data_IF_305624969715
#
_entry.id   IF_305624969715
#
_cell.length_a   1.000
_cell.length_b   1.000
_cell.length_c   1.000
_cell.angle_alpha   90.00
_cell.angle_beta   90.00
_cell.angle_gamma   90.00
#
_symmetry.space_group_name_H-M   'P 1'
#
loop_
_entity.id
_entity.type
_entity.pdbx_description
1 polymer ?
#
# COMPACT_ATOMS: atom_id res chain seq x y z
N UNK A 1 -9.08 -21.42 -60.61
CA UNK A 1 -8.29 -20.15 -60.59
C UNK A 1 -8.71 -19.41 -62.32
N UNK A 2 -8.43 -20.01 -63.38
CA UNK A 2 -8.66 -19.46 -64.61
C UNK A 2 -10.55 -18.90 -64.75
N UNK A 3 -11.22 -20.20 -64.81
CA UNK A 3 -13.04 -19.36 -64.78
C UNK A 3 -13.20 -18.08 -64.21
N UNK A 4 -12.55 -17.67 -63.15
CA UNK A 4 -12.71 -16.37 -62.34
C UNK A 4 -12.12 -15.15 -63.07
N UNK A 5 -10.83 -15.39 -63.10
CA UNK A 5 -9.98 -14.38 -64.09
C UNK A 5 -10.71 -13.91 -66.06
N UNK A 6 -11.27 -15.43 -66.36
CA UNK A 6 -12.36 -15.41 -67.44
C UNK A 6 -13.63 -14.36 -67.60
N UNK A 7 -14.13 -14.78 -66.25
CA UNK A 7 -15.35 -13.57 -66.71
C UNK A 7 -15.12 -11.95 -66.13
N UNK A 8 -14.06 -11.87 -65.24
CA UNK A 8 -13.76 -10.48 -65.14
C UNK A 8 -13.22 -9.72 -66.34
N UNK A 9 -12.43 -10.86 -66.83
CA UNK A 9 -12.07 -10.32 -68.18
C UNK A 9 -13.13 -9.65 -69.93
N UNK A 10 -14.54 -10.18 -68.94
CA UNK A 10 -15.22 -10.22 -70.13
C UNK A 10 -16.62 -9.12 -69.45
N UNK A 11 -16.59 -8.67 -68.26
CA UNK A 11 -17.37 -7.72 -67.62
C UNK A 11 -16.50 -6.40 -67.70
N UNK A 12 -14.90 -6.18 -68.01
CA UNK A 12 -14.32 -5.32 -68.47
C UNK A 12 -14.37 -4.75 -69.73
N UNK A 13 -14.70 -5.99 -70.59
CA UNK A 13 -14.83 -4.97 -72.22
C UNK A 13 -15.86 -4.45 -72.53
N UNK A 14 -16.84 -4.35 -71.37
CA UNK A 14 -18.17 -3.22 -71.59
C UNK A 14 -18.15 -1.78 -70.97
N UNK A 15 -16.33 -1.79 -70.78
CA UNK A 15 -16.62 -0.41 -69.86
C UNK A 15 -15.72 0.66 -70.78
N UNK A 16 -16.12 2.29 -70.47
CA UNK A 16 -15.09 2.95 -71.17
C UNK A 16 -13.83 3.13 -70.70
N UNK A 17 -12.75 3.49 -71.40
CA UNK A 17 -11.24 3.77 -70.96
C UNK A 17 -10.75 3.96 -69.92
N UNK A 18 -11.80 4.80 -69.81
CA UNK A 18 -12.07 5.99 -68.16
C UNK A 18 -12.66 5.19 -67.13
N UNK A 19 -13.14 4.08 -67.47
CA UNK A 19 -13.83 3.45 -66.08
C UNK A 19 -12.74 2.29 -65.15
N UNK A 20 -11.74 1.85 -66.59
CA UNK A 20 -11.04 0.74 -66.75
C UNK A 20 -10.03 1.41 -65.73
N UNK A 21 -9.50 2.64 -65.92
CA UNK A 21 -8.75 3.48 -65.01
C UNK A 21 -8.85 3.64 -63.77
N UNK A 22 -9.84 3.70 -63.77
CA UNK A 22 -10.72 3.99 -61.92
C UNK A 22 -10.61 2.59 -61.30
N UNK A 23 -11.18 1.95 -61.87
CA UNK A 23 -10.98 0.61 -61.08
C UNK A 23 -9.85 -0.10 -61.05
N UNK A 24 -8.83 -0.02 -62.21
CA UNK A 24 -7.24 0.13 -61.89
C UNK A 24 -6.72 0.47 -60.81
N UNK A 25 -7.34 1.43 -60.64
CA UNK A 25 -6.54 2.91 -58.92
C UNK A 25 -7.44 2.07 -57.98
N UNK A 26 -8.44 2.15 -57.97
CA UNK A 26 -8.90 1.57 -56.58
C UNK A 26 -8.58 0.32 -56.43
N UNK A 27 -8.22 -0.66 -57.29
CA UNK A 27 -7.89 -2.30 -56.96
C UNK A 27 -6.60 -1.85 -56.40
N UNK A 28 -6.09 -1.30 -57.45
CA UNK A 28 -4.17 -1.23 -56.91
C UNK A 28 -3.79 -0.66 -56.22
N UNK A 29 -4.16 0.62 -55.64
CA UNK A 29 -4.01 1.56 -55.27
C UNK A 29 -4.63 1.73 -53.73
N UNK A 30 -5.64 2.31 -53.99
CA UNK A 30 -7.02 2.36 -52.56
C UNK A 30 -6.82 1.13 -51.61
N UNK A 31 -7.38 0.11 -52.64
CA UNK A 31 -7.76 -1.01 -51.99
C UNK A 31 -6.45 -1.96 -50.91
N UNK A 32 -5.15 -1.80 -51.48
CA UNK A 32 -4.07 -1.61 -50.87
C UNK A 32 -3.37 -0.80 -49.49
N UNK A 33 -4.11 0.06 -50.11
CA UNK A 33 -3.98 1.18 -48.88
C UNK A 33 -4.42 1.11 -47.41
N UNK A 34 -6.00 1.05 -47.72
CA UNK A 34 -6.69 0.91 -46.96
C UNK A 34 -6.14 -0.57 -45.62
N UNK A 35 -6.19 -1.30 -46.76
CA UNK A 35 -6.04 -2.93 -46.16
C UNK A 35 -4.51 -2.59 -44.89
N UNK A 36 -3.61 -1.74 -45.73
CA UNK A 36 -2.20 -1.63 -44.78
C UNK A 36 -2.21 -0.54 -43.78
N UNK A 37 -3.01 0.33 -44.18
CA UNK A 37 -3.73 1.26 -42.74
C UNK A 37 -4.42 0.61 -41.64
N UNK A 38 -5.18 -0.24 -42.05
CA UNK A 38 -5.85 -1.05 -41.30
C UNK A 38 -5.40 -2.19 -40.23
N UNK A 39 -4.28 -3.06 -41.17
CA UNK A 39 -3.12 -4.03 -40.11
C UNK A 39 -2.33 -2.96 -39.43
N UNK A 40 -1.40 -1.99 -39.75
CA UNK A 40 -1.33 -0.75 -39.13
C UNK A 40 -1.38 -0.41 -37.80
N UNK A 41 -2.87 0.51 -37.67
CA UNK A 41 -4.02 0.44 -36.84
C UNK A 41 -4.49 -0.76 -35.67
N UNK A 42 -4.40 -1.63 -36.18
CA UNK A 42 -4.97 -2.79 -35.38
C UNK A 42 -3.55 -3.24 -34.95
N UNK A 43 -2.43 -3.28 -35.40
CA UNK A 43 -1.36 -3.60 -34.56
C UNK A 43 -1.37 -2.82 -34.00
N UNK A 44 -0.87 -1.48 -33.77
CA UNK A 44 -0.63 -0.07 -33.40
C UNK A 44 -1.90 -0.36 -32.06
N UNK A 45 -3.14 -0.26 -32.08
CA UNK A 45 -3.78 -0.76 -30.97
C UNK A 45 -3.66 -1.90 -29.97
N UNK A 46 -3.25 -2.86 -30.58
CA UNK A 46 -3.07 -3.61 -30.13
C UNK A 46 -1.28 -3.44 -29.21
N UNK A 47 -0.43 -3.19 -29.51
CA UNK A 47 1.05 -3.07 -29.18
C UNK A 47 0.71 -2.34 -27.96
N UNK A 48 -0.34 -0.95 -27.99
CA UNK A 48 -0.52 0.04 -27.36
C UNK A 48 -1.28 -0.68 -26.05
N UNK A 49 -1.79 -1.36 -26.31
CA UNK A 49 -2.61 -2.15 -24.97
C UNK A 49 -2.34 -3.40 -24.37
N UNK A 50 -0.91 -3.84 -24.89
CA UNK A 50 -0.36 -4.39 -24.36
C UNK A 50 1.10 -3.71 -23.25
N UNK A 51 1.64 -3.01 -23.91
CA UNK A 51 2.16 -2.03 -23.34
C UNK A 51 1.80 -1.44 -21.90
N UNK A 52 0.35 -0.45 -22.00
CA UNK A 52 0.03 -0.15 -20.86
C UNK A 52 -0.79 -1.63 -20.04
N UNK A 53 -0.85 -2.61 -20.37
CA UNK A 53 -1.24 -3.65 -19.71
C UNK A 53 0.22 -3.61 -18.85
N UNK A 54 1.54 -3.83 -19.08
CA UNK A 54 2.94 -4.18 -18.32
C UNK A 54 3.26 -3.29 -17.65
N UNK A 55 2.97 -1.71 -18.48
CA UNK A 55 3.16 -0.42 -17.64
C UNK A 55 2.26 -0.47 -16.25
N UNK A 56 0.72 -0.67 -16.22
CA UNK A 56 0.25 -1.27 -15.20
C UNK A 56 0.57 -2.22 -14.02
N UNK A 57 1.04 -3.15 -14.41
CA UNK A 57 1.92 -4.34 -13.83
C UNK A 57 3.11 -4.24 -13.25
N UNK A 58 3.97 -3.43 -13.73
CA UNK A 58 5.22 -2.74 -13.45
C UNK A 58 4.55 -2.02 -12.02
N UNK A 59 3.82 -0.98 -12.18
CA UNK A 59 3.53 0.16 -11.27
C UNK A 59 3.01 -0.46 -10.16
N UNK A 60 2.18 -1.48 -10.00
CA UNK A 60 1.26 -1.98 -9.17
C UNK A 60 2.58 -3.01 -8.60
N UNK A 61 3.45 -3.67 -8.90
CA UNK A 61 4.12 -4.22 -8.36
C UNK A 61 5.22 -4.00 -7.78
N UNK A 62 5.61 -2.49 -8.37
CA UNK A 62 6.73 -1.18 -7.46
C UNK A 62 5.95 -0.74 -6.32
N UNK A 63 4.67 -0.58 -6.21
CA UNK A 63 3.93 0.21 -4.86
C UNK A 63 4.16 -1.21 -4.39
N UNK A 64 3.45 -2.32 -4.47
CA UNK A 64 3.43 -3.60 -3.91
C UNK A 64 4.83 -4.04 -3.12
N UNK A 65 6.18 -3.82 -3.86
CA UNK A 65 7.41 -3.97 -3.05
C UNK A 65 7.70 -2.67 -1.90
N UNK A 66 7.33 -1.48 -2.24
CA UNK A 66 7.75 -0.64 -1.50
C UNK A 66 6.96 -0.46 -0.23
N UNK A 67 5.54 -0.94 -0.29
CA UNK A 67 4.27 -1.11 0.75
C UNK A 67 5.23 -1.79 2.05
N UNK A 68 5.37 -3.16 1.03
CA UNK A 68 5.44 -4.48 1.54
C UNK A 68 7.16 -4.16 2.19
N UNK A 69 8.15 -3.69 1.80
CA UNK A 69 9.39 -3.27 2.12
C UNK A 69 9.19 -2.84 4.03
N UNK A 70 8.23 -1.58 3.76
CA UNK A 70 8.06 -0.56 5.20
C UNK A 70 7.56 -1.38 5.73
N UNK A 71 6.40 -2.45 5.89
CA UNK A 71 5.56 -3.15 6.84
C UNK A 71 6.70 -4.29 7.02
N UNK A 72 7.24 -4.92 6.33
CA UNK A 72 8.54 -5.32 6.76
C UNK A 72 9.79 -5.13 7.69
N UNK A 73 9.92 -3.98 7.28
CA UNK A 73 10.74 -3.30 8.28
C UNK A 73 10.22 -3.07 9.86
N UNK A 74 9.07 -2.63 9.63
CA UNK A 74 8.11 -2.88 10.93
C UNK A 74 8.01 -4.13 11.80
N UNK A 75 7.95 -5.19 10.92
CA UNK A 75 8.07 -6.21 11.62
C UNK A 75 9.53 -6.58 12.34
N UNK A 76 10.23 -6.37 11.65
CA UNK A 76 12.01 -7.00 12.34
C UNK A 76 12.16 -5.85 12.87
N UNK A 77 11.62 -4.39 13.27
CA UNK A 77 11.82 -3.67 14.16
C UNK A 77 10.44 -4.27 15.98
N UNK A 78 9.77 -5.20 15.20
CA UNK A 78 8.87 -5.96 16.49
C UNK A 78 9.58 -6.96 17.03
N UNK A 79 10.27 -7.74 15.94
CA UNK A 79 10.76 -9.29 16.13
C UNK A 79 12.39 -8.53 17.00
N UNK A 80 13.05 -7.80 16.71
CA UNK A 80 13.69 -7.28 17.37
C UNK A 80 13.91 -6.68 19.21
N UNK A 81 12.54 -6.15 18.86
CA UNK A 81 12.05 -5.39 20.55
C UNK A 81 11.49 -6.79 21.02
N UNK A 82 11.02 -7.67 20.77
CA UNK A 82 10.74 -9.01 21.07
C UNK A 82 11.84 -9.93 21.50
N UNK A 83 12.78 -9.79 20.82
CA UNK A 83 13.89 -10.98 21.53
C UNK A 83 14.85 -10.32 22.06
N UNK A 84 14.40 -8.74 22.68
CA UNK A 84 16.02 -7.77 23.04
C UNK A 84 15.17 -7.71 24.87
N UNK A 85 16.21 -8.35 25.73
CA UNK A 85 15.87 -8.39 27.27
C UNK A 85 15.83 -7.18 27.93
N UNK A 86 16.52 -6.38 27.45
CA UNK A 86 16.37 -4.85 28.20
C UNK A 86 14.50 -4.27 28.03
N UNK A 87 14.18 -4.81 27.15
CA UNK A 87 12.67 -4.35 26.87
C UNK A 87 11.64 -4.96 27.85
N UNK A 88 11.82 -6.36 28.14
CA UNK A 88 11.35 -7.05 28.66
C UNK A 88 11.48 -7.10 30.16
N UNK A 89 12.26 -7.14 30.56
CA UNK A 89 13.06 -6.01 32.07
C UNK A 89 12.62 -4.76 32.42
N UNK A 90 12.52 -4.09 31.13
CA UNK A 90 11.95 -2.67 31.65
C UNK A 90 10.39 -2.66 31.83
N UNK A 91 9.61 -3.40 31.14
CA UNK A 91 8.24 -3.56 31.21
C UNK A 91 7.68 -4.24 32.02
N UNK A 92 8.56 -5.34 32.44
CA UNK A 92 7.64 -6.59 33.38
C UNK A 92 8.47 -6.11 34.88
N UNK A 93 9.42 -5.07 34.99
CA UNK A 93 9.85 -4.56 36.38
C UNK A 93 8.91 -3.77 37.03
N UNK A 94 8.06 -4.23 38.22
CA UNK A 94 7.73 -3.12 39.18
C UNK A 94 8.55 -2.19 39.55
N UNK A 95 8.24 -0.80 39.39
CA UNK A 95 8.48 0.69 39.84
C UNK A 95 7.83 0.75 41.29
N UNK A 96 9.06 0.93 42.34
CA UNK A 96 8.60 1.72 43.59
C UNK A 96 7.72 2.79 43.86
N UNK A 97 8.37 3.67 43.14
CA UNK A 97 7.88 5.12 42.99
C UNK A 97 7.95 5.90 41.50
N UNK A 98 7.62 6.70 40.90
CA UNK A 98 7.41 7.48 39.78
C UNK A 98 8.75 8.09 39.47
N UNK A 99 9.44 8.32 41.00
CA UNK A 99 11.45 8.52 40.30
C UNK A 99 12.22 7.46 40.04
N UNK A 100 11.98 6.63 40.52
CA UNK A 100 12.63 5.20 39.81
C UNK A 100 12.19 4.63 38.52
N UNK A 101 10.73 5.21 38.24
CA UNK A 101 9.93 4.59 36.92
C UNK A 101 10.98 6.02 35.90
N UNK A 102 11.00 7.30 36.20
CA UNK A 102 11.36 8.14 35.37
C UNK A 102 13.39 7.93 35.00
N UNK A 103 13.87 7.52 35.79
CA UNK A 103 15.04 7.01 36.09
C UNK A 103 15.52 6.07 34.51
N UNK A 104 14.49 4.96 35.34
CA UNK A 104 14.80 3.28 34.27
C UNK A 104 14.18 4.09 33.21
N UNK A 105 12.96 4.52 32.25
CA UNK A 105 12.91 5.30 31.44
C UNK A 105 13.47 5.80 30.60
N UNK A 106 14.00 7.29 31.30
CA UNK A 106 15.37 7.66 30.64
C UNK A 106 16.23 7.11 29.96
N UNK A 107 17.12 6.12 31.37
CA UNK A 107 18.20 5.15 30.67
C UNK A 107 17.84 3.98 29.26
N UNK A 108 16.40 3.58 29.40
CA UNK A 108 15.66 2.80 28.53
C UNK A 108 16.16 3.50 26.99
N UNK A 109 15.33 4.70 26.64
CA UNK A 109 15.04 5.47 25.61
C UNK A 109 16.77 5.98 25.78
N UNK A 110 17.65 6.14 26.27
CA UNK A 110 18.73 6.81 25.96
C UNK A 110 19.84 5.65 25.26
N UNK A 111 19.51 4.18 25.76
CA UNK A 111 20.36 3.07 25.52
C UNK A 111 19.66 2.56 24.54
N UNK A 112 18.90 3.05 23.56
CA UNK A 112 18.14 1.96 22.44
C UNK A 112 17.98 3.33 21.45
N UNK A 113 18.99 2.80 20.34
CA UNK A 113 19.10 3.12 18.74
C UNK A 113 17.94 3.06 18.08
N UNK A 114 16.88 2.63 18.96
CA UNK A 114 15.31 2.49 18.07
C UNK A 114 15.07 3.37 17.47
N UNK A 115 15.17 4.30 18.27
CA UNK A 115 14.20 6.47 18.16
C UNK A 115 14.99 6.41 16.47
N UNK A 116 16.15 6.54 16.47
CA UNK A 116 16.90 6.66 15.25
C UNK A 116 16.22 6.19 14.29
N UNK A 117 16.09 4.93 13.99
CA UNK A 117 15.86 3.65 13.17
C UNK A 117 14.26 4.34 12.38
N UNK A 118 13.59 4.05 13.66
CA UNK A 118 11.67 4.71 13.76
C UNK A 118 12.04 5.93 13.11
N UNK A 119 12.43 6.69 13.46
CA UNK A 119 12.50 8.44 12.88
C UNK A 119 12.74 8.61 11.52
N UNK A 120 13.70 7.71 10.90
CA UNK A 120 14.21 8.36 9.74
C UNK A 120 13.18 7.39 9.03
N UNK A 121 12.27 6.85 9.47
CA UNK A 121 11.22 5.70 8.85
C UNK A 121 9.64 6.59 8.74
N UNK A 122 9.53 7.86 9.54
CA UNK A 122 8.52 8.44 9.56
C UNK A 122 7.61 7.44 10.55
N UNK A 123 8.11 6.43 11.39
CA UNK A 123 7.12 6.01 12.28
C UNK A 123 7.14 6.39 13.76
N UNK A 124 6.36 6.10 14.63
CA UNK A 124 5.96 6.28 15.88
C UNK A 124 5.58 5.02 16.57
N UNK A 125 6.66 4.64 17.20
CA UNK A 125 6.18 3.36 18.15
C UNK A 125 5.73 3.69 19.49
N UNK A 126 4.80 3.01 20.25
CA UNK A 126 4.51 2.88 21.72
C UNK A 126 4.53 1.72 22.01
N UNK A 127 4.89 1.69 23.46
CA UNK A 127 5.27 0.75 24.21
C UNK A 127 3.56 0.21 24.83
N UNK A 128 2.75 -0.97 25.51
CA UNK A 128 1.92 -0.87 26.16
C UNK A 128 1.98 -1.99 26.89
N UNK A 129 2.03 -1.83 28.63
CA UNK A 129 1.73 -2.50 29.25
C UNK A 129 0.79 -2.68 30.11
N UNK A 130 0.79 -4.22 31.07
CA UNK A 130 -0.54 -4.36 32.46
C UNK A 130 0.21 -4.03 33.42
N UNK A 131 2.01 -3.75 33.47
CA UNK A 131 2.19 -2.93 34.85
C UNK A 131 1.71 -2.18 35.16
N UNK A 132 0.88 -1.80 36.34
CA UNK A 132 0.27 -0.94 36.71
C UNK A 132 1.29 -0.07 37.88
N UNK A 133 2.28 0.33 37.60
CA UNK A 133 3.36 0.49 37.93
C UNK A 133 3.96 1.71 37.32
N UNK A 134 3.93 1.51 35.94
CA UNK A 134 3.98 2.31 34.92
C UNK A 134 3.43 3.63 34.52
N UNK A 135 4.26 4.64 34.66
CA UNK A 135 3.51 5.96 34.74
C UNK A 135 3.62 6.20 32.60
N UNK A 136 1.92 6.65 32.55
CA UNK A 136 1.49 6.59 31.14
C UNK A 136 1.93 8.24 30.53
N UNK A 137 2.88 7.85 29.69
CA UNK A 137 3.33 9.32 28.53
C UNK A 137 4.58 8.65 27.65
N UNK A 138 4.86 9.59 26.53
CA UNK A 138 5.61 9.49 26.04
C UNK A 138 5.54 7.88 25.20
N UNK A 139 6.61 6.91 25.38
CA UNK A 139 6.51 5.71 24.27
C UNK A 139 6.25 4.53 25.18
N UNK A 140 5.83 4.78 26.48
CA UNK A 140 5.69 3.58 27.18
C UNK A 140 3.92 3.79 27.81
N UNK A 141 3.04 3.28 27.73
CA UNK A 141 1.91 3.30 28.54
C UNK A 141 1.57 2.14 29.13
N UNK A 142 0.14 2.38 29.87
CA UNK A 142 -1.00 1.19 30.46
C UNK A 142 -1.66 0.81 29.20
N UNK A 143 -1.92 -0.71 29.11
CA UNK A 143 -2.97 -1.29 28.29
C UNK A 143 -3.99 -0.81 28.30
N UNK A 144 -4.86 -0.35 29.45
CA UNK A 144 -6.00 0.39 29.26
C UNK A 144 -6.14 1.46 28.10
N UNK A 145 -5.06 1.85 27.71
CA UNK A 145 -5.27 3.11 26.62
C UNK A 145 -5.18 2.27 25.22
N UNK A 146 -4.80 1.54 25.10
CA UNK A 146 -4.85 0.23 23.76
C UNK A 146 -6.30 -1.02 24.07
N UNK A 147 -6.86 -1.45 24.92
CA UNK A 147 -7.84 -2.27 24.65
C UNK A 147 -8.90 -1.65 24.43
N UNK A 148 -9.00 -0.44 24.35
CA UNK A 148 -10.79 -0.19 24.08
C UNK A 148 -10.24 0.61 22.02
N UNK A 149 -9.07 0.47 21.53
CA UNK A 149 -8.68 0.60 20.01
C UNK A 149 -9.25 -0.49 19.01
N UNK A 150 -9.92 -0.07 17.88
CA UNK A 150 -10.27 -0.43 17.06
C UNK A 150 -8.84 -1.83 16.50
N UNK A 151 -7.79 -1.46 16.65
CA UNK A 151 -6.59 -2.32 16.27
C UNK A 151 -6.24 -3.45 17.44
N UNK A 152 -6.76 -3.03 18.43
CA UNK A 152 -6.18 -4.16 19.65
C UNK A 152 -7.83 -5.11 19.27
N UNK A 153 -8.94 -4.48 19.19
CA UNK A 153 -10.36 -5.41 19.11
C UNK A 153 -10.02 -6.38 18.18
N UNK A 154 -9.32 -6.47 17.00
CA UNK A 154 -8.99 -6.60 15.60
C UNK A 154 -8.03 -8.21 16.10
N UNK A 155 -6.95 -7.30 16.61
CA UNK A 155 -6.23 -8.10 16.81
C UNK A 155 -6.56 -9.22 17.61
N UNK A 156 -7.24 -8.97 18.60
CA UNK A 156 -7.72 -10.40 19.68
C UNK A 156 -9.06 -11.16 19.27
N UNK A 157 -9.94 -10.35 18.30
CA UNK A 157 -10.88 -11.14 17.53
C UNK A 157 -10.35 -12.32 16.52
N UNK A 158 -9.11 -11.91 15.96
CA UNK A 158 -8.55 -12.56 14.91
C UNK A 158 -7.45 -13.91 15.30
N UNK A 159 -7.37 -13.61 16.90
CA UNK A 159 -6.85 -14.50 17.68
C UNK A 159 -5.51 -14.42 16.92
N UNK A 160 -4.35 -13.18 16.27
CA UNK A 160 -3.46 -13.21 15.67
C UNK A 160 -2.22 -12.96 16.91
N UNK A 161 -0.90 -12.94 16.49
CA UNK A 161 -0.08 -12.70 17.56
C UNK A 161 0.65 -10.43 17.01
N UNK A 162 -0.08 -10.69 15.84
CA UNK A 162 0.40 -9.49 14.98
C UNK A 162 -0.30 -9.42 13.67
N UNK A 163 -0.27 -8.28 14.05
CA UNK A 163 -1.68 -7.63 12.44
C UNK A 163 -1.06 -6.26 11.68
N UNK A 164 -1.07 -5.93 10.52
CA UNK A 164 -1.66 -4.54 10.31
C UNK A 164 -2.72 -4.06 10.05
N UNK A 165 -3.22 -3.22 10.41
CA UNK A 165 -4.62 -2.50 10.55
C UNK A 165 -4.96 -0.78 10.31
N UNK A 166 -5.59 -0.50 9.04
CA UNK A 166 -6.14 0.56 8.60
C UNK A 166 -7.41 0.94 9.19
N UNK A 167 -7.38 1.80 10.39
CA UNK A 167 -8.30 2.44 11.46
C UNK A 167 -8.39 4.22 11.11
N UNK A 168 -9.68 4.40 11.35
CA UNK A 168 -9.99 6.21 11.35
C UNK A 168 -9.91 6.22 13.20
N UNK A 169 -8.76 7.02 13.38
CA UNK A 169 -8.53 7.38 15.08
C UNK A 169 -8.68 6.45 15.74
N UNK A 170 -7.74 5.89 16.03
CA UNK A 170 -7.52 5.22 17.49
C UNK A 170 -7.23 5.99 18.30
N UNK A 171 -7.10 7.45 18.36
CA UNK A 171 -6.60 7.83 19.59
C UNK A 171 -7.71 8.77 20.06
N UNK A 172 -8.75 8.59 20.93
CA UNK A 172 -9.22 9.21 21.85
C UNK A 172 -8.88 10.61 22.44
N UNK A 173 -7.66 10.89 22.31
CA UNK A 173 -7.28 12.41 22.46
C UNK A 173 -7.16 13.30 21.34
N UNK A 174 -7.42 13.35 19.65
CA UNK A 174 -7.55 14.62 18.87
C UNK A 174 -9.01 15.12 18.64
N UNK A 175 -9.05 16.29 18.44
CA UNK A 175 -10.29 16.89 17.68
C UNK A 175 -10.38 16.59 16.55
N UNK A 176 -9.47 15.77 15.56
CA UNK A 176 -9.85 15.76 14.09
C UNK A 176 -9.22 13.95 14.13
N UNK A 177 -10.64 13.53 13.69
CA UNK A 177 -10.58 11.97 13.24
C UNK A 177 -9.19 11.60 12.10
N UNK A 178 -8.28 10.61 11.79
CA UNK A 178 -7.18 10.92 10.76
C UNK A 178 -7.46 9.37 10.85
N UNK A 179 -6.94 8.84 9.24
CA UNK A 179 -6.69 7.69 8.84
C UNK A 179 -5.43 7.25 9.88
N UNK A 180 -5.09 6.08 10.27
CA UNK A 180 -4.17 5.33 10.44
C UNK A 180 -3.72 4.15 9.83
N UNK A 181 -2.22 3.65 10.39
CA UNK A 181 -1.79 2.81 9.84
C UNK A 181 -0.81 2.11 10.93
N UNK A 182 -1.83 1.13 11.80
CA UNK A 182 -0.95 0.91 12.76
C UNK A 182 -0.43 -0.82 12.75
N UNK A 183 0.89 -0.88 12.73
CA UNK A 183 1.19 -2.25 13.06
C UNK A 183 1.07 -2.26 14.58
N UNK A 184 0.71 -3.81 14.98
CA UNK A 184 0.27 -4.16 16.10
C UNK A 184 1.06 -5.28 16.86
N UNK A 185 1.64 -5.71 17.62
CA UNK A 185 2.57 -6.95 18.09
C UNK A 185 2.21 -7.07 19.50
N UNK A 186 1.62 -7.79 19.81
CA UNK A 186 1.79 -8.78 21.04
C UNK A 186 3.38 -8.93 21.21
N UNK A 187 3.67 -8.96 22.48
CA UNK A 187 5.09 -9.27 22.68
C UNK A 187 5.00 -10.14 24.18
N UNK A 188 5.10 -11.34 23.59
CA UNK A 188 4.74 -12.95 24.39
C UNK A 188 6.41 -13.05 24.92
N UNK A 189 7.05 -12.34 25.66
CA UNK A 189 8.42 -12.42 25.91
C UNK A 189 8.03 -13.90 27.17
N UNK A 190 9.04 -14.19 27.37
CA UNK A 190 8.88 -15.39 28.38
C UNK A 190 8.50 -15.32 29.59
N UNK A 191 8.26 -14.47 30.44
CA UNK A 191 7.56 -13.86 31.55
C UNK A 191 6.28 -14.16 30.83
N UNK A 192 5.09 -14.42 30.67
CA UNK A 192 4.07 -15.02 30.69
C UNK A 192 3.49 -13.99 31.80
N UNK A 193 3.98 -13.58 32.86
CA UNK A 193 2.61 -12.77 33.72
C UNK A 193 2.22 -11.42 33.39
N UNK A 194 2.71 -10.77 32.38
CA UNK A 194 2.13 -9.48 32.33
C UNK A 194 2.10 -9.58 30.46
N UNK A 195 0.96 -8.86 30.17
CA UNK A 195 0.34 -8.52 28.82
C UNK A 195 1.13 -7.18 28.17
N UNK A 196 1.66 -7.73 27.38
CA UNK A 196 2.69 -6.47 26.72
C UNK A 196 2.64 -6.25 24.88
N UNK A 197 2.14 -4.87 24.59
CA UNK A 197 2.00 -4.75 22.84
C UNK A 197 3.54 -3.78 22.49
N UNK A 198 3.97 -3.77 21.45
CA UNK A 198 4.26 -2.67 20.15
C UNK A 198 3.15 -2.68 19.56
N UNK A 199 2.79 -1.14 19.30
CA UNK A 199 2.49 -0.34 18.59
C UNK A 199 3.39 0.60 17.91
N UNK A 200 2.97 0.17 16.59
CA UNK A 200 4.27 1.30 15.09
C UNK A 200 3.14 1.47 14.25
N UNK A 201 2.95 3.11 14.16
CA UNK A 201 2.09 4.20 13.83
C UNK A 201 2.68 4.37 12.59
N UNK A 202 2.37 3.97 11.31
CA UNK A 202 2.65 4.87 10.16
C UNK A 202 2.24 6.02 9.99
N UNK A 203 3.22 7.32 9.34
CA UNK A 203 2.74 8.48 8.62
C UNK A 203 1.62 7.96 7.82
N UNK A 204 0.64 8.06 7.55
CA UNK A 204 -0.43 8.16 6.16
C UNK A 204 0.16 8.98 5.05
N UNK A 205 0.66 10.62 5.71
CA UNK A 205 1.31 11.33 4.31
C UNK A 205 1.85 10.61 4.08
N UNK A 206 3.22 9.99 4.64
CA UNK A 206 4.31 9.21 4.45
C UNK A 206 3.98 8.17 2.97
N UNK A 207 3.09 7.23 3.52
CA UNK A 207 2.62 5.87 3.14
C UNK A 207 1.72 6.38 1.59
N UNK A 208 1.04 7.64 1.35
CA UNK A 208 0.48 8.53 -0.03
C UNK A 208 1.83 9.07 -0.33
N UNK A 209 2.77 9.70 0.17
CA UNK A 209 3.90 10.34 -0.93
C UNK A 209 4.42 9.02 -1.62
N UNK A 210 4.55 8.05 -0.71
CA UNK A 210 5.41 7.26 -1.64
C UNK A 210 4.81 6.86 -2.77
N UNK A 211 3.47 6.69 -3.06
CA UNK A 211 2.92 6.18 -4.17
C UNK A 211 2.79 7.58 -5.28
N UNK A 212 2.64 8.56 -4.53
CA UNK A 212 2.76 9.83 -5.29
C UNK A 212 4.11 10.39 -6.16
N UNK A 213 5.35 9.68 -5.08
CA UNK A 213 6.52 9.99 -5.66
C UNK A 213 6.90 9.19 -7.10
N UNK A 214 6.24 8.27 -7.16
CA UNK A 214 6.05 7.24 -8.64
C UNK A 214 5.93 7.85 -9.33
N UNK A 215 5.29 9.14 -9.54
CA UNK A 215 5.27 9.76 -11.13
C UNK A 215 4.49 9.53 -12.10
N UNK A 216 2.97 8.28 -11.39
CA UNK A 216 2.13 8.11 -12.22
C UNK A 216 1.24 9.16 -12.84
N UNK A 217 1.02 8.70 -14.35
CA UNK A 217 -0.20 9.69 -14.78
C UNK A 217 -1.52 9.02 -14.70
N UNK A 218 -1.49 7.68 -13.88
CA UNK A 218 -2.82 6.75 -13.16
C UNK A 218 -2.89 7.21 -11.97
N UNK A 219 -4.04 7.04 -11.41
CA UNK A 219 -4.71 6.58 -10.14
C UNK A 219 -4.47 5.51 -9.69
N UNK A 220 -3.57 5.47 -8.63
CA UNK A 220 -3.32 4.36 -7.90
C UNK A 220 -3.95 4.27 -6.78
N UNK A 221 -4.66 3.08 -6.79
CA UNK A 221 -6.21 2.89 -5.38
C UNK A 221 -5.16 1.19 -4.99
N UNK A 222 -5.18 1.19 -3.54
CA UNK A 222 -5.24 0.52 -3.17
C UNK A 222 -5.84 -0.11 -2.08
N UNK A 223 -6.63 -1.08 -2.13
CA UNK A 223 -8.22 -1.61 -2.15
C UNK A 223 -8.00 -3.38 -0.88
N UNK A 224 -8.30 -3.02 0.12
CA UNK A 224 -9.59 -4.24 0.95
C UNK A 224 -10.97 -4.36 0.43
N UNK A 225 -11.15 -5.15 -0.59
CA UNK A 225 -12.38 -5.54 -1.27
C UNK A 225 -12.72 -4.28 -1.62
N UNK A 226 -14.21 -3.79 -1.21
CA UNK A 226 -14.75 -2.37 -1.85
C UNK A 226 -14.42 -1.40 -1.03
N UNK A 227 -13.18 -1.18 -0.18
CA UNK A 227 -12.41 -0.05 0.66
C UNK A 227 -11.44 0.53 0.20
N UNK A 228 -11.64 1.61 -0.21
CA UNK A 228 -9.95 2.20 -0.15
C UNK A 228 -9.53 2.34 0.87
N UNK A 229 -7.87 1.92 0.53
CA UNK A 229 -7.18 2.29 2.28
C UNK A 229 -6.11 3.08 1.58
N UNK A 230 -5.59 3.48 0.60
CA UNK A 230 -4.60 4.30 0.03
C UNK A 230 -4.91 4.76 -1.26
N UNK A 231 -4.45 5.96 -1.83
CA UNK A 231 -4.66 6.22 -3.31
C UNK A 231 -3.30 7.53 -3.34
N UNK A 232 -3.02 7.65 -3.97
CA UNK A 232 -2.22 8.94 -4.78
C UNK A 232 -3.08 10.32 -5.68
N UNK A 233 -4.39 10.12 -6.04
CA UNK A 233 -5.18 10.72 -6.07
C UNK A 233 -6.01 11.43 -5.20
N UNK A 234 -7.81 12.20 -5.85
CA UNK A 234 -8.62 12.68 -5.06
C UNK A 234 -8.83 12.07 -3.57
N UNK A 235 -8.98 10.31 -3.73
CA UNK A 235 -9.03 9.56 -2.36
C UNK A 235 -8.17 9.14 -1.64
N UNK A 236 -7.20 9.79 -1.67
CA UNK A 236 -6.03 10.32 -0.52
C UNK A 236 -6.23 11.76 0.09
N UNK A 237 -7.04 12.40 -0.54
CA UNK A 237 -7.77 13.43 0.28
C UNK A 237 -8.12 12.73 1.98
N UNK A 238 -7.77 13.80 3.13
CA UNK A 238 -7.91 14.05 4.16
C UNK A 238 -9.77 13.68 4.59
N UNK A 239 -10.52 12.75 4.46
CA UNK A 239 -11.66 12.34 4.30
C UNK A 239 -11.97 11.65 5.48
N UNK A 240 -13.01 11.67 6.10
CA UNK A 240 -13.63 11.23 7.68
C UNK A 240 -13.53 9.64 7.21
N UNK A 241 -13.95 9.26 6.41
CA UNK A 241 -13.79 7.56 6.55
C UNK A 241 -13.36 6.94 5.51
N UNK A 242 -12.72 5.74 5.07
CA UNK A 242 -12.30 5.05 3.99
C UNK A 242 -13.15 5.14 3.03
N UNK A 243 -12.98 5.61 1.95
CA UNK A 243 -13.93 5.60 0.52
C UNK A 243 -14.60 4.16 0.54
N UNK A 244 -15.09 3.74 -0.35
CA UNK A 244 -15.88 2.43 -0.80
C UNK A 244 -15.74 3.14 -2.59
N UNK A 245 -15.17 1.95 -3.44
CA UNK A 245 -15.11 2.02 -4.33
C UNK A 245 -16.77 2.08 -5.34
#
# INVERSE_FOLDING_TARGET
MGKALHKLGLWMDDFTIKKKFYIFYVVCVLIPLIVTDSVVFLTTAKFDRERREHEMSNIASAVEYSLSSMIGNAGEIGNSIYTNRDFEEFLSKRYTNSAEYVAAYQNFLSGTLLENALGMNSMIFTLYTDNDTIVNGGRVNTLDKLRNTESYLQLNEEAKSKGLFFVYDDSSSRITRERRIIYLQRLDFYDAETEKYLKIEFDYGSMVRIIKNMNYDNEVLICEGDRILLSNGQYGSYGSEFQRL
#
